data_IF_646689403492
#
_entry.id   IF_646689403492
#
_cell.length_a   1.000
_cell.length_b   1.000
_cell.length_c   1.000
_cell.angle_alpha   90.00
_cell.angle_beta   90.00
_cell.angle_gamma   90.00
#
_symmetry.space_group_name_H-M   'P 1'
#
loop_
_entity.id
_entity.type
_entity.pdbx_description
1 polymer ?
#
# COMPACT_ATOMS: atom_id res chain seq x y z
N UNK A 1 7.98 -15.81 12.35
CA UNK A 1 7.29 -17.09 12.64
C UNK A 1 6.23 -16.09 11.38
N UNK A 2 6.13 -16.54 10.34
CA UNK A 2 4.82 -16.06 9.07
C UNK A 2 4.01 -17.80 9.09
N UNK A 3 2.97 -17.66 9.79
CA UNK A 3 2.32 -18.78 9.76
C UNK A 3 1.64 -18.62 8.53
N UNK A 4 1.33 -19.64 7.73
CA UNK A 4 0.08 -19.76 7.28
C UNK A 4 0.63 -19.69 5.70
N UNK A 5 0.02 -20.83 4.96
CA UNK A 5 0.25 -20.73 3.10
C UNK A 5 -1.17 -20.51 2.81
N UNK A 6 -0.74 -19.36 2.27
CA UNK A 6 -2.25 -18.45 1.85
C UNK A 6 -2.40 -16.85 2.34
N UNK A 7 -1.81 -16.53 2.70
CA UNK A 7 -1.27 -14.49 3.36
C UNK A 7 -0.85 -14.06 2.34
N UNK A 8 -0.82 -14.59 1.00
CA UNK A 8 -0.69 -13.15 0.06
C UNK A 8 0.36 -12.70 0.08
N UNK A 9 0.56 -11.36 -0.87
CA UNK A 9 2.29 -10.79 -1.17
C UNK A 9 2.27 -9.64 -0.15
N UNK A 10 3.47 -9.99 0.73
CA UNK A 10 3.89 -9.48 1.44
C UNK A 10 5.22 -9.18 1.87
N UNK A 11 5.36 -7.76 1.72
CA UNK A 11 7.37 -7.13 2.24
C UNK A 11 7.16 -6.74 3.13
N UNK A 12 7.94 -6.99 3.99
CA UNK A 12 8.12 -6.30 5.53
C UNK A 12 9.70 -5.83 5.98
N UNK A 13 9.70 -4.66 4.96
CA UNK A 13 10.90 -3.72 5.35
C UNK A 13 11.02 -3.08 7.11
N UNK A 14 12.10 -2.48 7.59
CA UNK A 14 12.07 -1.97 8.67
C UNK A 14 11.55 -0.55 8.68
N UNK A 15 11.59 0.10 7.92
CA UNK A 15 11.00 1.12 7.89
C UNK A 15 9.98 1.84 7.29
N UNK A 16 9.48 0.59 6.25
CA UNK A 16 8.39 0.27 5.44
C UNK A 16 8.20 -0.53 4.46
N UNK A 17 6.85 -0.72 4.52
CA UNK A 17 6.10 -2.23 3.86
C UNK A 17 5.09 -1.97 3.22
N UNK A 18 4.86 -3.23 2.34
CA UNK A 18 3.12 -3.50 1.79
C UNK A 18 2.73 -4.72 2.06
N UNK A 19 1.27 -5.18 2.57
CA UNK A 19 0.61 -6.01 3.06
C UNK A 19 -0.63 -6.08 2.04
N UNK A 20 -0.69 -7.16 1.93
CA UNK A 20 -1.85 -7.51 0.66
C UNK A 20 -2.95 -8.94 1.28
N UNK A 21 -4.07 -8.99 1.00
CA UNK A 21 -4.64 -10.48 1.13
C UNK A 21 -4.02 -11.15 0.02
N UNK A 22 -4.17 -12.69 0.59
CA UNK A 22 -4.00 -13.45 -0.74
C UNK A 22 -5.30 -13.20 -2.22
N UNK A 23 -4.19 -13.55 -2.87
CA UNK A 23 -5.04 -12.90 -4.55
C UNK A 23 -5.48 -11.66 -4.97
N UNK A 24 -5.21 -10.84 -4.00
CA UNK A 24 -5.37 -8.66 -4.19
C UNK A 24 -4.67 -8.85 -5.56
N UNK A 25 -5.71 -8.46 -6.38
CA UNK A 25 -7.32 -7.27 -6.07
C UNK A 25 -8.09 -8.99 -6.35
N UNK A 26 -7.67 -9.90 -7.06
CA UNK A 26 -9.17 -10.97 -6.83
C UNK A 26 -9.23 -11.48 -5.59
N UNK A 27 -10.65 -12.57 -5.62
CA UNK A 27 -10.92 -12.75 -4.62
C UNK A 27 -9.92 -13.28 -3.59
N UNK A 28 -10.07 -12.76 -2.26
CA UNK A 28 -9.40 -13.87 -1.63
C UNK A 28 -10.12 -14.85 -0.86
N UNK A 29 -9.32 -15.99 -0.69
CA UNK A 29 -9.89 -17.36 -0.65
C UNK A 29 -10.75 -17.42 0.93
N UNK A 30 -11.48 -18.03 0.92
CA UNK A 30 -12.83 -18.35 2.48
C UNK A 30 -11.81 -19.24 3.23
N UNK A 31 -11.81 -19.57 4.95
CA UNK A 31 -11.28 -19.39 5.62
C UNK A 31 -10.24 -19.44 6.08
N UNK A 32 -10.06 -18.32 5.65
CA UNK A 32 -8.07 -17.73 6.00
C UNK A 32 -8.10 -17.01 7.22
N UNK A 33 -6.71 -17.41 8.09
CA UNK A 33 -6.76 -16.85 9.12
C UNK A 33 -4.93 -16.33 8.84
N UNK A 34 -4.74 -15.36 8.87
CA UNK A 34 -3.06 -14.57 8.48
C UNK A 34 -2.90 -13.85 10.14
N UNK A 35 -1.55 -13.67 10.19
CA UNK A 35 -1.54 -12.85 11.39
C UNK A 35 0.20 -12.17 10.56
N UNK A 36 0.23 -10.88 10.80
CA UNK A 36 1.67 -10.36 10.30
C UNK A 36 1.30 -9.06 11.79
N UNK A 37 3.01 -9.81 12.10
CA UNK A 37 3.80 -8.58 12.88
C UNK A 37 4.96 -7.33 12.43
N UNK A 38 4.20 -5.83 12.73
CA UNK A 38 4.75 -4.92 12.00
C UNK A 38 5.40 -4.38 13.07
N UNK A 39 7.36 -4.40 12.70
CA UNK A 39 7.84 -4.09 13.81
C UNK A 39 9.10 -2.87 13.14
N UNK A 40 9.08 -1.55 13.86
CA UNK A 40 10.11 -0.92 13.31
C UNK A 40 10.62 -0.55 14.14
N UNK A 41 12.04 0.23 13.83
CA UNK A 41 12.94 0.68 14.88
C UNK A 41 12.40 1.59 16.76
N UNK A 42 13.09 0.97 17.55
CA UNK A 42 12.62 1.99 18.77
C UNK A 42 12.45 3.48 18.60
N UNK A 43 11.67 4.19 19.29
CA UNK A 43 11.66 5.19 18.96
C UNK A 43 11.04 5.58 18.06
N UNK A 44 10.38 5.25 16.85
CA UNK A 44 9.85 5.14 16.23
C UNK A 44 8.10 5.07 16.30
N UNK A 45 7.06 5.27 15.60
CA UNK A 45 6.01 4.92 15.20
C UNK A 45 5.38 4.83 14.16
N UNK A 46 4.68 3.85 14.09
CA UNK A 46 3.77 3.31 12.93
C UNK A 46 2.91 4.20 12.40
N UNK A 47 3.13 4.41 10.84
CA UNK A 47 1.64 5.24 10.23
C UNK A 47 0.91 3.84 9.11
N UNK A 48 -0.08 3.64 9.00
CA UNK A 48 -1.16 2.75 8.24
C UNK A 48 -1.62 3.09 7.19
N UNK A 49 -1.78 2.70 5.78
CA UNK A 49 -2.60 3.42 4.86
C UNK A 49 -2.90 2.57 3.80
N UNK A 50 -4.31 2.43 4.12
CA UNK A 50 -5.29 1.53 3.14
C UNK A 50 -5.32 2.06 1.96
N UNK A 51 -4.48 1.36 0.85
CA UNK A 51 -4.93 1.76 -0.27
C UNK A 51 -5.78 0.89 -0.87
N UNK A 52 -6.40 -0.28 -0.70
CA UNK A 52 -7.91 -0.41 -1.19
C UNK A 52 -8.41 -1.57 0.05
N UNK A 53 -9.85 -1.61 0.38
CA UNK A 53 -10.25 -2.53 1.43
C UNK A 53 -11.66 -3.03 1.13
N UNK A 54 -12.00 -3.76 0.80
CA UNK A 54 -13.52 -4.88 0.73
C UNK A 54 -13.04 -5.99 0.94
N UNK A 55 -13.36 -5.74 2.32
CA UNK A 55 -14.01 -7.56 3.21
C UNK A 55 -15.04 -7.35 3.39
N UNK A 56 -15.73 -8.66 3.44
CA UNK A 56 -16.91 -8.60 3.90
C UNK A 56 -17.49 -8.33 5.42
N UNK A 57 -18.11 -6.92 5.35
CA UNK A 57 -18.78 -6.30 6.65
C UNK A 57 -20.28 -7.57 6.88
N UNK A 58 -20.32 -7.87 8.71
CA UNK A 58 -21.19 -8.70 8.52
C UNK A 58 -21.30 -8.18 10.30
N UNK A 59 -22.46 -8.11 10.53
CA UNK A 59 -22.50 -8.38 12.63
C UNK A 59 -21.82 -8.89 13.25
N UNK A 60 -21.11 -8.34 14.04
CA UNK A 60 -20.49 -9.19 14.92
C UNK A 60 -19.07 -9.22 14.17
N UNK A 61 -18.88 -8.79 13.17
CA UNK A 61 -17.48 -9.27 11.95
C UNK A 61 -17.10 -11.24 11.73
N UNK A 62 -18.26 -11.91 11.82
CA UNK A 62 -17.73 -13.16 11.66
C UNK A 62 -17.85 -13.65 10.57
N UNK A 63 -18.03 -12.71 9.00
CA UNK A 63 -17.90 -13.24 8.01
C UNK A 63 -16.50 -12.90 7.33
N UNK A 64 -15.51 -11.54 8.12
CA UNK A 64 -14.68 -10.95 7.65
C UNK A 64 -14.10 -10.01 8.22
N UNK A 65 -12.83 -10.27 8.66
CA UNK A 65 -12.63 -8.80 9.48
C UNK A 65 -10.79 -8.81 9.02
N UNK A 66 -10.51 -7.89 9.36
CA UNK A 66 -9.20 -7.28 9.50
C UNK A 66 -8.58 -6.05 11.40
N UNK A 67 -8.06 -6.72 12.04
CA UNK A 67 -8.05 -6.49 13.19
C UNK A 67 -6.56 -5.90 13.71
N UNK A 68 -6.08 -4.49 13.79
CA UNK A 68 -4.87 -4.37 13.53
C UNK A 68 -4.90 -3.96 15.24
N UNK A 69 -3.83 -5.13 16.19
CA UNK A 69 -3.65 -4.89 17.77
C UNK A 69 -2.32 -3.75 17.94
N UNK A 70 -2.61 -2.69 18.96
CA UNK A 70 -1.17 -2.63 19.43
C UNK A 70 -0.50 -3.01 20.24
N UNK A 71 0.99 -2.53 20.70
CA UNK A 71 1.25 -3.09 22.39
C UNK A 71 0.33 -2.88 23.41
N UNK A 72 -0.46 -1.39 23.34
CA UNK A 72 -1.70 -1.18 24.83
C UNK A 72 -2.79 -2.41 24.58
N UNK A 73 -2.82 -3.22 23.40
CA UNK A 73 -3.84 -4.34 23.25
C UNK A 73 -5.16 -3.78 22.86
N UNK A 74 -5.14 -2.29 22.39
CA UNK A 74 -6.34 -1.88 21.75
C UNK A 74 -6.37 -2.29 20.21
N UNK A 75 -7.59 -3.09 20.17
CA UNK A 75 -7.92 -3.27 19.04
C UNK A 75 -8.74 -2.06 18.09
N UNK A 76 -8.42 -1.88 16.72
CA UNK A 76 -8.32 -1.24 15.90
C UNK A 76 -9.35 -1.90 14.41
N UNK A 77 -10.19 -1.97 13.93
CA UNK A 77 -11.03 -2.25 12.48
C UNK A 77 -9.91 -1.66 11.45
N UNK A 78 -9.31 -2.66 10.36
CA UNK A 78 -9.00 -2.06 9.40
C UNK A 78 -9.27 -1.07 8.63
N UNK A 79 -10.68 -1.26 8.34
CA UNK A 79 -11.57 -0.48 7.56
C UNK A 79 -11.14 1.14 7.25
N UNK A 80 -10.63 2.03 8.25
CA UNK A 80 -9.99 3.10 8.68
C UNK A 80 -8.75 3.82 7.53
N UNK A 81 -9.40 4.01 6.52
CA UNK A 81 -8.19 4.70 5.08
C UNK A 81 -6.36 5.63 5.82
N UNK A 82 -6.36 5.77 7.38
CA UNK A 82 -5.21 6.21 7.63
C UNK A 82 -5.28 5.79 9.29
N UNK A 83 -4.45 5.54 9.24
CA UNK A 83 -4.17 4.78 11.13
C UNK A 83 -2.89 5.25 11.58
N UNK A 84 -2.43 6.39 12.50
CA UNK A 84 -0.93 6.62 13.29
C UNK A 84 -1.17 5.77 14.55
N UNK A 85 -0.23 5.24 14.85
CA UNK A 85 -0.22 3.87 15.48
C UNK A 85 1.03 4.30 16.91
N UNK A 86 0.84 5.03 18.05
CA UNK A 86 1.96 5.28 18.70
C UNK A 86 3.24 3.98 19.63
N UNK A 87 2.79 3.03 18.59
CA UNK A 87 3.54 2.08 18.65
C UNK A 87 4.39 1.78 17.79
N UNK A 88 5.98 0.92 18.16
CA UNK A 88 6.60 0.44 17.02
C UNK A 88 6.56 -1.00 16.75
N UNK A 89 5.64 -1.50 17.28
CA UNK A 89 4.98 -2.82 17.19
C UNK A 89 3.89 -2.83 16.89
N UNK A 90 3.26 -3.25 16.18
CA UNK A 90 1.89 -3.67 15.88
C UNK A 90 1.86 -4.95 14.83
N UNK A 91 0.38 -5.50 15.50
CA UNK A 91 -0.08 -7.20 14.96
C UNK A 91 -1.62 -7.22 14.15
N UNK A 92 -1.44 -7.32 12.89
CA UNK A 92 -2.12 -7.61 12.23
C UNK A 92 -3.20 -8.69 11.83
N UNK A 93 -4.11 -8.75 12.22
CA UNK A 93 -4.65 -10.02 11.86
C UNK A 93 -5.70 -9.99 11.14
N UNK A 94 -5.88 -10.48 10.23
CA UNK A 94 -6.91 -11.05 8.99
C UNK A 94 -7.70 -12.31 9.11
N UNK A 95 -9.04 -12.51 9.08
CA UNK A 95 -10.41 -13.65 9.42
C UNK A 95 -10.87 -13.23 8.25
N UNK A 96 -11.37 -14.48 7.44
CA UNK A 96 -12.44 -14.53 6.70
C UNK A 96 -13.16 -15.73 7.23
N UNK A 97 -14.48 -15.60 6.46
CA UNK A 97 -15.38 -17.05 6.88
C UNK A 97 -15.58 -17.72 5.92
N UNK A 98 -16.36 -18.62 5.79
CA UNK A 98 -17.11 -19.79 4.59
C UNK A 98 -16.99 -19.27 3.42
N UNK A 99 -17.78 -18.24 3.54
CA UNK A 99 -18.19 -17.43 2.10
C UNK A 99 -17.17 -16.40 1.31
N UNK A 100 -17.37 -16.54 -0.26
CA UNK A 100 -16.33 -15.50 -0.69
C UNK A 100 -16.27 -14.06 -0.65
N UNK A 101 -16.36 -12.93 -0.66
CA UNK A 101 -16.54 -11.83 -1.14
C UNK A 101 -16.10 -10.76 -0.94
N UNK A 102 -15.54 -10.15 -1.90
CA UNK A 102 -14.69 -9.00 -2.13
C UNK A 102 -13.16 -9.09 -2.82
N UNK A 103 -12.54 -8.34 -3.16
CA UNK A 103 -11.65 -8.12 -3.23
C UNK A 103 -9.86 -8.60 -2.32
N UNK A 104 -10.29 -7.86 -0.80
CA UNK A 104 -9.69 -8.06 0.44
C UNK A 104 -9.36 -6.49 0.32
N UNK A 105 -8.11 -6.62 0.54
CA UNK A 105 -7.24 -4.87 1.26
C UNK A 105 -5.87 -5.37 0.85
N UNK A 106 -5.62 -3.84 0.28
CA UNK A 106 -3.61 -3.99 0.07
C UNK A 106 -3.51 -2.53 1.33
N UNK A 107 -2.92 -2.90 2.44
CA UNK A 107 -2.31 -1.91 2.95
C UNK A 107 -0.40 -1.53 2.87
N UNK A 108 -0.61 -0.24 2.86
CA UNK A 108 0.96 0.32 2.79
C UNK A 108 1.34 0.93 4.39
N UNK A 109 2.48 0.75 4.81
CA UNK A 109 3.05 1.10 6.11
C UNK A 109 4.07 1.54 6.33
N UNK A 110 4.48 2.91 6.77
CA UNK A 110 5.92 3.39 7.04
C UNK A 110 6.42 3.85 8.50
N UNK A 111 7.17 4.15 8.86
CA UNK A 111 7.59 4.92 10.16
C UNK A 111 7.26 6.32 9.99
N UNK A 112 6.96 7.01 10.89
CA UNK A 112 6.58 8.50 11.83
C UNK A 112 7.65 9.47 10.52
N UNK A 113 8.57 8.88 10.00
CA UNK A 113 9.70 9.96 9.37
C UNK A 113 9.34 10.01 7.98
N UNK A 114 8.38 9.01 7.72
CA UNK A 114 7.57 9.86 6.19
C UNK A 114 6.20 10.21 6.27
N UNK A 115 5.75 11.05 6.68
CA UNK A 115 4.59 11.71 6.73
C UNK A 115 4.35 12.07 5.46
N UNK A 116 4.32 11.89 4.60
CA UNK A 116 3.87 12.04 2.94
C UNK A 116 4.04 10.75 2.18
N UNK A 117 3.56 9.56 3.26
CA UNK A 117 3.61 7.77 2.66
C UNK A 117 2.25 7.81 1.90
N UNK A 118 2.45 7.68 0.84
CA UNK A 118 0.87 7.46 -0.05
C UNK A 118 1.09 5.58 -0.52
N UNK A 119 -0.10 4.97 -0.69
CA UNK A 119 -0.17 4.20 -0.90
C UNK A 119 0.52 3.55 -2.56
N UNK A 120 0.39 2.50 -2.82
CA UNK A 120 0.95 1.55 -3.91
C UNK A 120 0.08 1.81 -5.03
N UNK A 121 -1.07 2.05 -4.86
CA UNK A 121 -2.13 2.25 -5.81
C UNK A 121 -2.43 3.86 -6.33
N UNK A 122 -1.72 4.82 -6.06
CA UNK A 122 -1.92 5.79 -6.35
C UNK A 122 -1.53 6.55 -7.64
N UNK A 123 -1.95 6.56 -8.20
CA UNK A 123 -1.83 7.07 -9.79
C UNK A 123 -1.75 8.74 -9.53
N UNK A 124 -0.81 9.11 -10.83
CA UNK A 124 -0.59 10.45 -11.15
C UNK A 124 -1.67 11.27 -11.14
N UNK A 125 -2.38 10.97 -11.55
CA UNK A 125 -4.09 12.07 -12.05
C UNK A 125 -4.67 11.70 -10.51
N UNK A 126 -4.11 11.39 -9.78
CA UNK A 126 -4.75 11.83 -8.13
C UNK A 126 -4.19 13.50 -7.95
N UNK A 127 -3.04 13.37 -8.52
CA UNK A 127 -2.16 14.95 -8.21
C UNK A 127 -2.55 16.40 -9.22
N UNK A 128 -3.29 16.77 -8.33
CA UNK A 128 -3.26 18.54 -9.19
C UNK A 128 -1.99 19.33 -9.03
N UNK A 129 -1.39 18.83 -8.14
CA UNK A 129 -0.12 20.01 -7.93
C UNK A 129 1.11 20.05 -9.31
N UNK A 130 1.78 20.87 -9.59
CA UNK A 130 2.80 20.95 -10.85
C UNK A 130 3.61 20.30 -10.14
N UNK A 131 4.04 20.09 -8.65
CA UNK A 131 5.09 19.38 -8.26
C UNK A 131 4.35 18.68 -7.02
N UNK A 132 4.85 17.84 -6.48
CA UNK A 132 4.63 16.84 -5.68
C UNK A 132 5.72 15.93 -4.45
N UNK A 133 5.55 16.27 -3.36
CA UNK A 133 6.61 15.24 -2.72
C UNK A 133 6.01 13.98 -1.94
N UNK A 134 6.37 13.14 -1.88
CA UNK A 134 6.01 11.74 -1.70
C UNK A 134 6.87 10.38 -1.36
N UNK A 135 6.16 9.89 -0.13
CA UNK A 135 7.29 8.85 0.07
C UNK A 135 6.15 7.19 -0.26
N UNK A 136 7.09 6.31 -1.35
CA UNK A 136 6.61 4.83 -1.49
C UNK A 136 7.17 4.15 -0.77
N UNK A 137 6.01 3.12 -0.38
CA UNK A 137 6.43 2.38 0.03
C UNK A 137 7.24 1.22 -0.12
N UNK A 138 7.87 0.05 0.70
CA UNK A 138 8.92 -0.89 -0.35
C UNK A 138 7.16 -2.13 -0.59
N UNK A 139 7.82 -2.97 -1.52
CA UNK A 139 6.88 -3.51 -2.45
C UNK A 139 5.51 -3.51 -3.04
N UNK A 140 6.10 -1.98 -4.03
CA UNK A 140 5.04 -1.72 -5.11
C UNK A 140 5.40 -2.01 -6.61
N UNK A 141 6.18 -3.34 -7.00
CA UNK A 141 6.40 -3.17 -8.30
C UNK A 141 5.27 -4.00 -8.38
N UNK A 142 5.11 -5.03 -7.90
CA UNK A 142 3.97 -6.26 -8.25
C UNK A 142 2.32 -6.09 -7.86
N UNK A 143 2.41 -4.74 -7.45
CA UNK A 143 0.83 -4.26 -7.14
C UNK A 143 0.16 -4.05 -8.45
N UNK A 144 -1.25 -4.21 -8.32
CA UNK A 144 -2.51 -3.63 -9.26
C UNK A 144 -1.86 -2.52 -10.07
N UNK A 145 -2.51 -2.41 -11.03
CA UNK A 145 -2.37 -1.44 -12.38
C UNK A 145 -1.30 -0.75 -12.99
N UNK A 146 -1.01 -0.26 -14.18
CA UNK A 146 -0.27 -0.16 -15.39
C UNK A 146 1.14 1.54 -14.71
N UNK A 147 1.87 0.87 -15.88
CA UNK A 147 2.59 1.66 -15.97
C UNK A 147 2.85 2.11 -17.62
N UNK A 148 2.95 3.29 -18.14
CA UNK A 148 2.78 3.68 -19.31
C UNK A 148 3.48 4.70 -19.49
N UNK A 149 4.81 4.59 -20.35
CA UNK A 149 6.11 5.65 -20.31
C UNK A 149 7.22 4.97 -20.02
N UNK A 150 8.08 6.25 -20.04
CA UNK A 150 9.71 5.79 -19.57
C UNK A 150 10.59 6.94 -18.75
N UNK A 151 11.39 7.29 -18.29
CA UNK A 151 12.45 8.07 -18.10
C UNK A 151 12.70 9.46 -19.08
N UNK A 152 12.39 8.92 -20.08
CA UNK A 152 12.95 10.12 -21.20
C UNK A 152 11.38 10.75 -21.20
N UNK A 153 10.62 10.12 -21.72
CA UNK A 153 8.88 10.64 -22.28
C UNK A 153 8.29 11.12 -21.53
N UNK A 154 8.70 10.60 -20.10
CA UNK A 154 7.90 10.69 -18.46
C UNK A 154 6.73 9.96 -18.84
N UNK A 155 5.68 9.61 -17.88
CA UNK A 155 4.88 8.51 -17.43
C UNK A 155 3.41 9.26 -17.42
N UNK A 156 2.33 8.24 -18.03
CA UNK A 156 0.61 9.07 -18.18
C UNK A 156 0.81 9.29 -16.70
N UNK A 157 -0.25 10.20 -16.23
CA UNK A 157 -0.86 10.28 -15.69
C UNK A 157 -1.56 9.39 -14.91
N UNK A 158 -2.24 8.21 -15.62
CA UNK A 158 -3.00 7.15 -15.55
C UNK A 158 -2.22 5.98 -14.62
N UNK A 159 -0.82 6.10 -14.79
CA UNK A 159 0.40 5.42 -14.18
C UNK A 159 0.01 5.31 -12.64
N UNK A 160 0.58 4.31 -12.18
CA UNK A 160 0.34 4.08 -10.52
C UNK A 160 2.26 4.77 -10.43
N UNK A 161 2.39 5.73 -9.55
CA UNK A 161 3.22 6.44 -9.20
C UNK A 161 4.45 5.49 -8.81
N UNK A 162 4.33 5.17 -7.61
CA UNK A 162 5.52 4.41 -6.97
C UNK A 162 6.36 2.82 -8.00
N UNK A 163 4.83 2.40 -8.87
CA UNK A 163 5.12 1.45 -9.52
C UNK A 163 6.19 2.11 -10.80
N UNK A 164 5.43 3.24 -11.35
CA UNK A 164 6.63 4.12 -12.27
C UNK A 164 8.25 4.66 -11.34
N UNK A 165 8.06 4.72 -10.19
CA UNK A 165 9.19 5.08 -9.53
C UNK A 165 10.22 3.88 -9.64
N UNK A 166 9.62 2.79 -9.39
CA UNK A 166 10.38 1.64 -9.19
C UNK A 166 10.89 1.40 -10.64
N UNK A 167 9.85 1.80 -11.98
CA UNK A 167 10.28 1.31 -13.30
C UNK A 167 11.69 2.11 -13.54
N UNK A 168 11.10 3.66 -12.89
CA UNK A 168 12.18 4.14 -13.56
C UNK A 168 13.50 4.44 -12.85
N UNK A 169 13.56 3.61 -11.82
CA UNK A 169 14.96 3.60 -11.05
C UNK A 169 14.79 4.49 -9.70
N UNK A 170 13.76 5.05 -9.52
CA UNK A 170 13.48 6.09 -8.81
C UNK A 170 13.95 6.26 -7.24
N UNK A 171 13.08 4.88 -6.98
CA UNK A 171 13.18 4.32 -5.69
C UNK A 171 13.37 2.50 -5.88
N UNK A 172 13.66 2.07 -5.00
CA UNK A 172 14.02 0.38 -4.39
C UNK A 172 12.30 0.20 -4.00
N UNK A 173 12.13 -1.49 -4.73
CA UNK A 173 10.93 -2.12 -4.52
C UNK A 173 11.39 -2.47 -2.94
N UNK A 174 12.46 -2.86 -2.69
CA UNK A 174 12.52 -3.63 -1.37
C UNK A 174 12.45 -2.50 -0.38
N UNK A 175 12.79 -1.35 -0.53
CA UNK A 175 13.34 -0.09 0.42
C UNK A 175 12.31 0.72 0.54
N UNK A 176 11.48 1.01 -0.47
CA UNK A 176 10.98 2.11 -0.50
C UNK A 176 11.92 3.79 -1.26
N UNK A 177 11.08 4.64 -0.97
CA UNK A 177 11.86 5.88 -1.15
C UNK A 177 10.73 6.94 -0.98
N UNK A 178 11.74 8.55 -0.98
CA UNK A 178 10.87 9.96 -1.44
C UNK A 178 11.05 9.91 -2.75
N UNK A 179 10.01 10.10 -3.81
CA UNK A 179 9.90 10.57 -4.68
C UNK A 179 9.35 12.36 -4.72
N UNK A 180 10.26 13.30 -5.45
CA UNK A 180 9.95 14.35 -6.55
C UNK A 180 8.90 14.37 -7.63
N UNK A 181 8.09 14.35 -7.77
CA UNK A 181 6.91 14.56 -9.08
C UNK A 181 6.82 15.72 -9.44
N UNK A 182 7.40 15.67 -10.84
CA UNK A 182 6.71 17.10 -11.66
C UNK A 182 5.66 16.53 -12.85
N UNK A 183 4.43 17.54 -12.62
CA UNK A 183 3.33 17.40 -13.61
C UNK A 183 3.94 18.32 -14.79
N UNK A 184 3.69 17.64 -15.94
CA UNK A 184 3.75 18.50 -16.88
C UNK A 184 3.13 18.08 -18.40
N UNK A 185 3.08 18.50 -19.75
CA UNK A 185 2.61 17.65 -20.86
C UNK A 185 4.29 16.90 -21.53
N UNK A 186 3.71 15.94 -22.01
CA UNK A 186 4.59 15.07 -23.10
C UNK A 186 4.82 15.64 -24.42
N UNK A 187 5.91 16.20 -24.64
CA UNK A 187 6.84 16.41 -26.10
C UNK A 187 6.21 15.55 -27.07
N UNK A 188 5.71 14.23 -27.17
CA UNK A 188 5.67 13.42 -28.30
C UNK A 188 4.18 12.66 -27.66
N UNK A 189 3.62 12.67 -26.51
CA UNK A 189 2.24 12.24 -26.59
C UNK A 189 0.98 13.22 -26.79
N UNK A 190 0.70 13.87 -27.75
CA UNK A 190 0.03 14.94 -28.39
C UNK A 190 -1.48 14.58 -27.97
N UNK A 191 -1.56 13.72 -27.07
CA UNK A 191 -3.56 13.30 -27.09
C UNK A 191 -3.71 12.89 -25.46
N UNK A 192 -2.63 12.81 -24.98
CA UNK A 192 -3.05 12.88 -23.24
C UNK A 192 -2.93 13.84 -22.47
N UNK A 193 -3.52 14.54 -21.82
CA UNK A 193 -3.30 16.05 -20.48
C UNK A 193 -2.60 15.48 -19.52
N UNK A 194 -1.64 15.04 -19.37
CA UNK A 194 -1.12 14.67 -18.33
C UNK A 194 0.16 13.66 -18.10
N UNK A 195 1.48 14.30 -18.12
CA UNK A 195 2.71 13.37 -18.25
C UNK A 195 3.54 13.74 -16.22
N UNK A 196 4.07 13.01 -16.29
CA UNK A 196 4.73 12.62 -15.03
C UNK A 196 6.44 12.44 -15.09
N UNK A 197 7.22 13.07 -14.19
CA UNK A 197 8.96 12.61 -14.37
C UNK A 197 8.92 12.65 -12.65
N UNK A 198 10.32 11.89 -12.22
CA UNK A 198 10.78 11.85 -11.32
C UNK A 198 12.28 12.50 -10.82
#
# INVERSE_FOLDING_TARGET
MISGNGCGHTLLGTESGTLASQNYPGTYPSNTWCRWRLRVPEGRTLQLLFGDFDVESSPGCSNGSLVITDNSGKPSLGKLKNVTLRSNEVTITFKSGPHRSGRGFLLSYATDQYPDLISCLRRGSHFSSQDLRAYCPAGCKNVTGDVWGNSEQGYRDTSVLCKSAVHAGAVSDNMGGRVTVTRGRSLTMQQHPGCFWF
#
